data_IF_726732015070
#
_entry.id   IF_726732015070
#
_cell.length_a   1.000
_cell.length_b   1.000
_cell.length_c   1.000
_cell.angle_alpha   90.00
_cell.angle_beta   90.00
_cell.angle_gamma   90.00
#
_symmetry.space_group_name_H-M   'P 1'
#
loop_
_entity.id
_entity.type
_entity.pdbx_description
1 polymer ?
#
# COMPACT_ATOMS: atom_id res chain seq x y z
N UNK A 1 22.02 63.72 8.16
CA UNK A 1 22.17 63.55 9.34
C UNK A 1 21.96 62.12 9.64
N UNK A 2 22.63 61.56 9.93
CA UNK A 2 23.34 60.08 10.50
C UNK A 2 23.05 59.76 11.30
N UNK A 3 21.77 58.44 11.34
CA UNK A 3 21.37 57.95 12.62
C UNK A 3 22.25 56.33 12.47
N UNK A 4 23.28 56.20 13.12
CA UNK A 4 23.88 55.34 13.71
C UNK A 4 23.77 54.73 14.59
N UNK A 5 22.54 53.83 14.63
CA UNK A 5 22.04 53.02 15.78
C UNK A 5 23.02 51.62 15.68
N UNK A 6 23.77 51.53 16.48
CA UNK A 6 25.25 50.27 16.53
C UNK A 6 23.88 48.99 17.10
N UNK A 7 23.52 48.66 16.24
CA UNK A 7 22.87 46.93 16.51
C UNK A 7 23.66 46.59 17.74
N UNK A 8 22.77 45.93 18.73
CA UNK A 8 23.29 45.25 20.10
C UNK A 8 24.09 43.88 19.37
N UNK A 9 25.18 43.77 19.87
CA UNK A 9 26.05 42.47 19.47
C UNK A 9 25.25 41.03 19.44
N UNK A 10 24.68 41.35 20.44
CA UNK A 10 23.66 40.09 20.67
C UNK A 10 22.73 39.80 19.32
N UNK A 11 22.05 41.12 18.95
CA UNK A 11 21.10 40.57 18.25
C UNK A 11 21.55 40.99 16.39
N UNK A 12 22.86 40.84 16.42
CA UNK A 12 23.53 40.33 15.52
C UNK A 12 24.09 39.16 15.16
N UNK A 13 24.48 38.53 16.45
CA UNK A 13 24.73 37.27 16.88
C UNK A 13 23.25 36.28 16.72
N UNK A 14 21.91 36.81 16.74
CA UNK A 14 20.91 35.96 16.06
C UNK A 14 20.61 36.11 15.03
N UNK A 15 20.87 37.33 14.29
CA UNK A 15 20.23 37.64 12.82
C UNK A 15 21.05 37.11 12.09
N UNK A 16 22.58 36.51 12.17
CA UNK A 16 23.37 35.54 11.93
C UNK A 16 23.02 33.89 12.00
N UNK A 17 22.60 33.64 13.14
CA UNK A 17 22.32 32.33 13.02
C UNK A 17 20.68 32.16 12.80
N UNK A 18 19.77 33.07 12.73
CA UNK A 18 18.67 32.85 11.73
C UNK A 18 18.96 32.56 10.32
N UNK A 19 20.01 33.59 9.78
CA UNK A 19 20.32 33.23 8.26
C UNK A 19 21.19 32.19 8.14
N UNK A 20 21.82 31.77 9.06
CA UNK A 20 22.60 30.13 9.32
C UNK A 20 21.47 29.03 8.77
N UNK A 21 20.67 28.71 9.45
CA UNK A 21 18.89 28.12 9.91
C UNK A 21 18.68 27.98 8.61
N UNK A 22 18.76 29.24 7.59
CA UNK A 22 17.77 29.11 6.60
C UNK A 22 18.47 28.67 5.53
N UNK A 23 20.09 29.28 5.44
CA UNK A 23 20.96 28.61 4.43
C UNK A 23 21.11 26.71 4.87
N UNK A 24 21.30 26.28 5.73
CA UNK A 24 20.98 25.01 5.93
C UNK A 24 19.80 24.33 5.37
N UNK A 25 18.80 24.62 5.45
CA UNK A 25 17.90 23.94 4.46
C UNK A 25 18.16 23.97 3.10
N UNK A 26 18.52 24.85 2.56
CA UNK A 26 18.76 24.76 1.21
C UNK A 26 20.23 24.25 0.84
N UNK A 27 20.95 24.21 1.40
CA UNK A 27 22.87 23.52 1.86
C UNK A 27 22.32 22.09 1.74
N UNK A 28 21.07 21.75 2.15
CA UNK A 28 20.51 20.28 2.15
C UNK A 28 20.21 19.47 0.51
N UNK A 29 20.06 20.56 -0.19
CA UNK A 29 19.58 20.33 -1.77
C UNK A 29 21.11 19.41 -2.29
N UNK A 30 20.93 18.31 -2.37
CA UNK A 30 21.66 17.38 -2.85
C UNK A 30 22.19 17.99 -4.17
N UNK A 31 23.86 18.00 -4.20
CA UNK A 31 24.75 17.97 -5.41
C UNK A 31 24.43 16.23 -6.13
N UNK A 32 23.12 16.77 -6.57
CA UNK A 32 22.52 15.61 -7.51
C UNK A 32 23.25 15.16 -9.07
N UNK A 33 24.06 14.40 -8.72
CA UNK A 33 25.18 13.77 -9.68
C UNK A 33 24.25 13.60 -10.91
N UNK A 34 24.80 14.01 -12.30
CA UNK A 34 24.72 13.60 -13.43
C UNK A 34 23.73 12.31 -13.81
N UNK A 35 24.72 11.41 -12.52
CA UNK A 35 24.40 9.87 -12.31
C UNK A 35 23.39 9.43 -11.83
N UNK A 36 22.61 10.15 -10.83
CA UNK A 36 22.00 10.09 -9.99
C UNK A 36 20.34 10.69 -10.85
N UNK A 37 20.46 11.30 -11.38
CA UNK A 37 19.53 11.73 -11.94
C UNK A 37 18.95 11.10 -12.82
N UNK A 38 20.15 10.43 -14.00
CA UNK A 38 19.98 9.51 -14.68
C UNK A 38 19.07 8.28 -14.23
N UNK A 39 20.02 7.81 -13.24
CA UNK A 39 19.41 6.64 -12.15
C UNK A 39 17.99 6.79 -11.89
N UNK A 40 17.68 7.96 -11.18
CA UNK A 40 16.21 8.04 -10.72
C UNK A 40 15.28 8.18 -11.78
N UNK A 41 15.54 8.99 -12.83
CA UNK A 41 15.13 9.01 -14.25
C UNK A 41 14.77 7.57 -14.91
N UNK A 42 15.44 6.42 -15.06
CA UNK A 42 15.35 5.49 -15.27
C UNK A 42 14.26 5.13 -14.64
N UNK A 43 14.60 4.96 -12.96
CA UNK A 43 14.16 4.40 -12.08
C UNK A 43 12.33 4.57 -12.03
N UNK A 44 12.03 5.89 -12.47
CA UNK A 44 10.80 6.49 -12.05
C UNK A 44 10.41 5.89 -13.63
N UNK A 45 10.40 5.76 -15.01
CA UNK A 45 10.00 5.51 -15.98
C UNK A 45 9.74 3.33 -16.05
N UNK A 46 10.71 3.10 -15.43
CA UNK A 46 10.13 1.70 -14.68
C UNK A 46 8.93 1.49 -14.14
N UNK A 47 8.73 2.23 -13.25
CA UNK A 47 7.87 2.23 -11.95
C UNK A 47 6.69 2.89 -12.89
N UNK A 48 6.45 3.78 -13.69
CA UNK A 48 5.17 4.19 -14.18
C UNK A 48 4.78 3.03 -15.28
N UNK A 49 5.72 2.71 -15.68
CA UNK A 49 5.56 1.23 -16.57
C UNK A 49 4.91 0.64 -15.99
N UNK A 50 5.49 -0.16 -14.74
CA UNK A 50 4.95 -1.30 -13.86
C UNK A 50 3.40 -1.01 -12.97
N UNK A 51 3.33 0.65 -13.13
CA UNK A 51 2.30 0.94 -12.51
C UNK A 51 1.02 1.04 -13.65
N UNK A 52 1.30 1.31 -15.17
CA UNK A 52 0.29 0.90 -16.25
C UNK A 52 0.14 -0.22 -16.44
N UNK A 53 1.11 -1.05 -16.75
CA UNK A 53 0.36 -2.53 -16.39
C UNK A 53 -0.32 -3.01 -15.70
N UNK A 54 0.02 -3.08 -14.29
CA UNK A 54 -0.90 -3.42 -13.29
C UNK A 54 -2.69 -2.88 -13.16
N UNK A 55 -2.38 -1.85 -14.10
CA UNK A 55 -3.70 -0.82 -13.97
C UNK A 55 -4.78 -0.92 -14.82
N UNK A 56 -3.87 -0.94 -15.98
CA UNK A 56 -4.48 -1.50 -17.61
C UNK A 56 -5.42 -2.31 -17.96
N UNK A 57 -5.64 -3.60 -17.06
CA UNK A 57 -6.10 -4.84 -16.46
C UNK A 57 -7.68 -4.48 -15.79
N UNK A 58 -6.98 -3.87 -14.47
CA UNK A 58 -8.28 -3.11 -13.31
C UNK A 58 -9.36 -2.34 -15.03
N UNK A 59 -8.79 -1.10 -15.50
CA UNK A 59 -9.36 -0.60 -16.15
C UNK A 59 -10.16 -1.45 -17.16
N UNK A 60 -9.63 -1.96 -17.93
CA UNK A 60 -10.55 -2.82 -18.80
C UNK A 60 -11.36 -3.49 -18.25
N UNK A 61 -11.56 -4.02 -16.85
CA UNK A 61 -12.42 -5.34 -16.40
C UNK A 61 -13.87 -4.20 -16.08
N UNK A 62 -12.98 -2.94 -15.25
CA UNK A 62 -14.35 -1.76 -15.48
C UNK A 62 -15.00 -1.39 -16.55
N UNK A 63 -14.12 -1.06 -17.81
CA UNK A 63 -15.16 -0.54 -18.90
C UNK A 63 -16.11 -1.89 -19.05
N UNK A 64 -15.34 -3.07 -19.09
CA UNK A 64 -16.58 -4.12 -19.58
C UNK A 64 -17.41 -4.63 -18.76
N UNK A 65 -17.57 -4.06 -16.98
CA UNK A 65 -18.36 -4.43 -16.39
C UNK A 65 -19.86 -3.66 -16.70
N UNK A 66 -18.98 -2.24 -17.27
CA UNK A 66 -20.50 -1.04 -17.57
C UNK A 66 -21.33 -1.44 -18.92
N UNK A 67 -20.17 -2.20 -19.68
CA UNK A 67 -21.01 -2.57 -21.27
C UNK A 67 -21.77 -3.12 -21.63
N UNK A 68 -22.77 -3.28 -22.57
CA UNK A 68 -23.75 -4.35 -22.84
C UNK A 68 -23.09 -5.78 -22.59
N UNK A 69 -23.44 -6.74 -22.21
CA UNK A 69 -23.13 -7.91 -22.39
C UNK A 69 -22.70 -8.46 -23.49
N UNK A 70 -23.85 -8.82 -24.62
CA UNK A 70 -23.72 -8.90 -26.12
C UNK A 70 -22.82 -7.89 -26.88
N UNK A 71 -22.47 -6.85 -26.89
CA UNK A 71 -21.43 -5.74 -26.95
C UNK A 71 -19.95 -6.17 -26.48
N UNK A 72 -19.74 -6.84 -25.22
CA UNK A 72 -18.37 -7.13 -24.42
C UNK A 72 -18.20 -8.40 -25.28
N UNK A 73 -19.08 -9.64 -25.65
CA UNK A 73 -18.77 -10.98 -25.98
C UNK A 73 -18.17 -10.38 -28.09
N UNK A 74 -18.45 -9.31 -28.35
CA UNK A 74 -17.89 -8.67 -29.39
C UNK A 74 -16.65 -8.19 -29.44
N UNK A 75 -15.63 -8.19 -28.31
CA UNK A 75 -14.51 -7.77 -28.55
C UNK A 75 -14.64 -6.14 -28.36
N UNK A 76 -13.26 -5.60 -28.56
CA UNK A 76 -13.44 -4.16 -28.48
C UNK A 76 -13.36 -2.80 -27.72
N UNK A 77 -13.54 -3.77 -26.91
CA UNK A 77 -13.71 -2.53 -25.72
C UNK A 77 -12.25 -2.72 -24.68
N UNK A 78 -11.53 -1.29 -24.36
CA UNK A 78 -10.02 -1.08 -23.96
C UNK A 78 -10.19 -0.21 -22.57
N UNK A 79 -10.83 0.63 -23.03
CA UNK A 79 -10.38 1.56 -22.20
C UNK A 79 -12.05 1.98 -21.56
N UNK A 80 -12.80 2.63 -22.37
CA UNK A 80 -14.19 2.96 -22.30
C UNK A 80 -14.97 2.35 -22.51
N UNK A 81 -15.99 2.44 -21.84
CA UNK A 81 -17.72 1.32 -22.57
C UNK A 81 -17.95 2.35 -23.98
N UNK A 82 -18.57 1.05 -24.57
CA UNK A 82 -19.08 1.42 -25.65
C UNK A 82 -20.10 2.19 -25.76
N UNK A 83 -21.16 1.24 -25.08
CA UNK A 83 -22.19 1.46 -24.77
C UNK A 83 -22.86 1.23 -22.98
N UNK A 84 -23.30 2.34 -22.23
CA UNK A 84 -23.26 2.34 -21.09
C UNK A 84 -24.50 1.63 -20.30
N UNK A 85 -24.02 0.97 -19.34
CA UNK A 85 -25.94 0.21 -19.00
C UNK A 85 -25.03 -0.70 -17.63
N UNK A 86 -26.34 -0.20 -16.54
CA UNK A 86 -26.78 -1.10 -15.31
C UNK A 86 -26.89 -2.63 -15.29
N UNK A 87 -27.38 -3.12 -16.60
CA UNK A 87 -28.29 -3.95 -16.18
C UNK A 87 -27.57 -5.05 -15.79
N UNK A 88 -26.34 -5.38 -16.74
CA UNK A 88 -25.24 -6.49 -15.64
C UNK A 88 -24.75 -6.49 -14.14
N UNK A 89 -25.03 -5.05 -13.33
CA UNK A 89 -24.71 -5.06 -12.10
C UNK A 89 -26.57 -5.46 -11.38
N UNK A 90 -27.31 -5.42 -11.68
CA UNK A 90 -29.05 -5.43 -11.83
C UNK A 90 -29.08 -7.33 -11.67
N UNK A 91 -28.69 -7.72 -12.66
CA UNK A 91 -28.42 -9.31 -13.08
C UNK A 91 -27.67 -10.01 -12.19
N UNK A 92 -26.12 -9.47 -11.55
CA UNK A 92 -25.87 -9.84 -11.03
C UNK A 92 -26.17 -9.92 -9.34
N UNK A 93 -26.75 -8.82 -8.64
CA UNK A 93 -27.28 -8.78 -7.56
C UNK A 93 -28.75 -9.40 -7.24
N UNK A 94 -29.38 -9.63 -8.47
CA UNK A 94 -30.39 -10.35 -8.66
C UNK A 94 -30.61 -12.20 -8.01
N UNK A 95 -28.95 -12.45 -8.03
CA UNK A 95 -29.22 -13.61 -7.71
C UNK A 95 -28.61 -13.76 -6.42
N UNK A 96 -29.66 -14.79 -5.48
CA UNK A 96 -29.62 -14.76 -4.25
C UNK A 96 -28.58 -15.24 -3.69
N UNK A 97 -27.61 -16.15 -4.24
CA UNK A 97 -26.24 -16.58 -3.77
C UNK A 97 -25.13 -14.94 -3.96
N UNK A 98 -25.64 -14.12 -4.33
CA UNK A 98 -24.37 -13.37 -4.51
C UNK A 98 -24.15 -12.32 -3.39
N UNK A 99 -25.29 -11.74 -3.15
CA UNK A 99 -25.28 -11.19 -1.73
C UNK A 99 -24.98 -11.85 -0.71
N UNK A 100 -25.71 -13.15 -0.31
CA UNK A 100 -25.24 -14.26 0.64
C UNK A 100 -23.82 -14.45 0.75
N UNK A 101 -23.45 -14.70 -0.63
CA UNK A 101 -22.07 -15.15 -0.65
C UNK A 101 -20.82 -13.62 0.02
N UNK A 102 -21.06 -12.71 -0.41
CA UNK A 102 -20.45 -11.37 -0.39
C UNK A 102 -20.68 -10.84 1.37
N UNK A 103 -21.67 -11.19 1.70
CA UNK A 103 -21.72 -11.09 3.38
C UNK A 103 -21.53 -12.22 3.94
N UNK A 104 -21.24 -13.62 3.75
CA UNK A 104 -20.51 -14.57 4.13
C UNK A 104 -18.78 -14.30 4.31
N UNK A 105 -18.75 -13.50 3.13
CA UNK A 105 -16.88 -13.31 2.87
C UNK A 105 -16.36 -12.13 3.90
N UNK A 106 -17.20 -11.08 4.08
CA UNK A 106 -16.77 -10.18 4.61
C UNK A 106 -16.74 -10.28 6.10
N UNK A 107 -17.88 -11.02 6.96
CA UNK A 107 -18.07 -11.77 8.03
C UNK A 107 -17.32 -12.48 8.33
N UNK A 108 -16.73 -13.35 7.56
CA UNK A 108 -15.42 -14.05 7.86
C UNK A 108 -14.06 -13.43 7.69
N UNK A 109 -13.82 -12.60 6.82
CA UNK A 109 -12.91 -11.31 6.79
C UNK A 109 -12.75 -10.84 8.30
N UNK A 110 -13.52 -10.16 8.33
CA UNK A 110 -13.71 -9.29 9.74
C UNK A 110 -13.41 -10.12 11.20
N UNK A 111 -14.58 -11.43 11.73
CA UNK A 111 -14.20 -12.05 12.36
C UNK A 111 -12.68 -13.07 12.45
N UNK A 112 -12.57 -13.12 11.40
CA UNK A 112 -11.46 -14.24 10.93
C UNK A 112 -10.03 -13.23 11.44
N UNK A 113 -9.93 -11.77 10.89
CA UNK A 113 -8.54 -11.52 11.18
C UNK A 113 -8.73 -10.43 13.29
N UNK A 114 -10.23 -10.35 13.16
CA UNK A 114 -9.83 -9.99 14.45
C UNK A 114 -9.40 -10.96 15.87
N UNK A 115 -10.14 -12.14 15.09
CA UNK A 115 -9.70 -13.10 16.42
C UNK A 115 -8.15 -13.76 16.04
N UNK A 116 -7.85 -13.76 14.66
CA UNK A 116 -6.47 -14.49 14.44
C UNK A 116 -5.60 -13.46 14.73
N UNK A 117 -5.75 -11.95 14.61
CA UNK A 117 -4.58 -10.86 15.20
C UNK A 117 -4.73 -10.82 16.82
N UNK A 118 -6.00 -11.04 17.24
CA UNK A 118 -5.88 -11.38 18.84
C UNK A 118 -5.27 -12.23 19.31
N UNK A 119 -5.14 -13.37 18.62
CA UNK A 119 -4.12 -14.61 19.55
C UNK A 119 -3.03 -14.60 19.28
N UNK A 120 -2.65 -14.42 17.68
CA UNK A 120 -1.08 -13.99 17.36
C UNK A 120 -0.61 -12.76 18.29
N UNK A 121 -1.41 -11.71 18.52
CA UNK A 121 -0.96 -10.59 19.21
C UNK A 121 -0.48 -10.75 20.97
N UNK A 122 -1.22 -11.75 21.80
CA UNK A 122 -0.99 -12.38 22.64
C UNK A 122 0.04 -13.29 22.89
N UNK A 123 0.50 -14.14 21.92
CA UNK A 123 1.09 -14.98 21.92
C UNK A 123 2.50 -14.52 21.50
N UNK A 124 2.63 -13.28 20.41
CA UNK A 124 3.63 -12.57 19.92
C UNK A 124 4.25 -11.73 21.22
N UNK A 125 3.27 -11.28 21.77
CA UNK A 125 3.82 -10.71 23.00
C UNK A 125 4.52 -11.33 24.30
N UNK A 126 3.95 -12.83 24.86
CA UNK A 126 4.47 -14.06 25.48
C UNK A 126 5.76 -14.16 24.51
N UNK A 127 6.43 -14.16 23.51
CA UNK A 127 7.49 -14.58 23.27
C UNK A 127 8.21 -13.53 23.22
N UNK A 128 7.92 -12.07 22.76
CA UNK A 128 8.46 -10.87 22.83
C UNK A 128 9.47 -10.91 24.53
N UNK A 129 9.42 -11.32 25.59
CA UNK A 129 9.76 -11.78 26.82
C UNK A 129 11.17 -12.17 26.75
N UNK A 130 12.39 -11.43 26.67
CA UNK A 130 13.35 -12.12 26.93
C UNK A 130 13.68 -13.19 27.82
N UNK A 131 13.36 -13.38 28.73
CA UNK A 131 13.25 -14.68 30.11
C UNK A 131 11.88 -15.58 29.80
N UNK A 132 10.98 -15.59 28.85
CA UNK A 132 10.22 -16.42 28.88
C UNK A 132 10.97 -17.76 28.08
N UNK A 133 10.84 -18.92 29.77
CA UNK A 133 11.36 -20.11 29.63
C UNK A 133 11.34 -21.26 28.31
N UNK A 134 9.97 -21.30 28.00
CA UNK A 134 9.98 -22.18 26.51
C UNK A 134 10.05 -21.15 25.18
N UNK A 135 10.23 -20.21 25.11
CA UNK A 135 10.76 -19.59 23.82
C UNK A 135 11.06 -19.61 22.77
N UNK A 136 12.56 -21.20 22.88
CA UNK A 136 12.68 -21.53 21.93
C UNK A 136 12.30 -22.71 21.58
N UNK A 137 11.33 -23.19 22.45
CA UNK A 137 10.63 -24.80 21.74
C UNK A 137 9.36 -24.27 21.20
N UNK A 138 9.26 -23.15 21.77
CA UNK A 138 7.65 -22.73 20.74
C UNK A 138 7.40 -21.78 19.52
N UNK A 139 9.03 -21.48 19.30
CA UNK A 139 9.54 -20.41 17.93
C UNK A 139 9.91 -21.51 17.01
N UNK A 140 10.58 -23.02 17.86
CA UNK A 140 10.99 -23.82 16.48
C UNK A 140 10.15 -24.66 16.03
N UNK A 141 8.59 -24.82 16.79
CA UNK A 141 7.14 -25.17 16.62
C UNK A 141 6.96 -24.82 15.43
N UNK A 142 6.74 -23.51 15.54
CA UNK A 142 5.96 -22.22 14.42
C UNK A 142 6.93 -22.32 12.92
N UNK A 143 8.32 -22.07 13.47
CA UNK A 143 9.20 -22.28 11.86
C UNK A 143 8.90 -23.75 11.70
N UNK A 144 8.57 -24.89 12.07
CA UNK A 144 8.43 -26.14 11.70
C UNK A 144 7.05 -26.17 11.13
N UNK A 145 5.99 -25.79 11.51
CA UNK A 145 5.00 -25.62 11.04
C UNK A 145 4.64 -24.21 9.72
N UNK A 146 5.46 -23.46 9.53
CA UNK A 146 5.56 -22.56 8.37
C UNK A 146 6.54 -23.33 7.03
N UNK A 147 7.20 -24.23 7.50
CA UNK A 147 8.07 -25.36 6.44
C UNK A 147 7.30 -26.44 5.98
N UNK A 148 6.12 -26.73 6.98
CA UNK A 148 6.02 -28.38 6.78
C UNK A 148 4.55 -28.13 7.10
N UNK A 149 3.98 -28.48 5.73
CA UNK A 149 2.88 -28.37 5.71
C UNK A 149 1.82 -29.70 5.12
N UNK A 150 0.94 -30.07 5.74
CA UNK A 150 0.51 -31.30 5.66
C UNK A 150 -0.13 -31.83 4.30
N UNK A 151 -0.37 -30.91 3.28
CA UNK A 151 -0.66 -30.80 1.96
C UNK A 151 -2.00 -31.24 2.38
N UNK A 152 -3.37 -31.68 0.73
CA UNK A 152 -4.34 -31.11 0.26
C UNK A 152 -5.02 -32.56 1.19
N UNK A 153 -4.50 -33.76 1.78
CA UNK A 153 -5.20 -35.13 1.48
C UNK A 153 -5.80 -35.05 3.09
N UNK A 154 -4.58 -34.45 3.90
CA UNK A 154 -4.94 -34.41 5.74
C UNK A 154 -6.05 -33.16 6.02
N UNK A 155 -6.12 -32.04 4.90
CA UNK A 155 -6.69 -30.70 5.20
C UNK A 155 -7.84 -30.57 4.66
N UNK A 156 -8.70 -31.30 3.94
CA UNK A 156 -10.11 -31.68 3.92
C UNK A 156 -10.44 -33.43 3.58
#
# INVERSE_FOLDING_TARGET
>A
MTNKYKVPPQIEHNVKSAKDIGKGKNAFLSRRTTGDIIFDTVNLIIMILFTITMLYPLLNTVAVSFNDGTDALRGGIHLLPRMFTWDNYKAVLSKELIPTAAKITVLRTVIGTVTSTFVTALLAYVLSRKNFIFKKQLSLIYVITMYVSGGLIPVF
#
